data_IF_998831119982
#
_entry.id   IF_998831119982
#
_cell.length_a   1.000
_cell.length_b   1.000
_cell.length_c   1.000
_cell.angle_alpha   90.00
_cell.angle_beta   90.00
_cell.angle_gamma   90.00
#
_symmetry.space_group_name_H-M   'P 1'
#
loop_
_entity.id
_entity.type
_entity.pdbx_description
1 polymer ?
#
# COMPACT_ATOMS: atom_id res chain seq x y z
N UNK A 1 10.99 24.96 15.92
CA UNK A 1 12.12 25.05 15.01
C UNK A 1 11.83 26.04 13.81
N UNK A 2 12.76 26.87 13.83
CA UNK A 2 12.54 27.98 12.62
C UNK A 2 13.34 27.63 11.30
N UNK A 3 12.79 28.37 9.80
CA UNK A 3 13.44 27.75 9.01
C UNK A 3 15.18 27.26 9.19
N UNK A 4 15.68 28.49 10.13
CA UNK A 4 17.26 28.28 9.36
C UNK A 4 17.46 27.08 10.54
N UNK A 5 16.81 26.61 11.39
CA UNK A 5 17.27 25.39 11.98
C UNK A 5 16.40 23.91 12.20
N UNK A 6 15.60 24.68 11.17
CA UNK A 6 15.19 23.28 9.93
C UNK A 6 15.83 23.12 9.09
N UNK A 7 16.76 24.06 8.17
CA UNK A 7 17.68 24.22 7.02
C UNK A 7 18.73 22.87 7.80
N UNK A 8 19.44 23.32 8.77
CA UNK A 8 20.28 22.77 9.84
C UNK A 8 20.21 21.12 9.60
N UNK A 9 18.90 21.12 10.33
CA UNK A 9 18.90 19.83 10.83
C UNK A 9 18.72 18.91 9.54
N UNK A 10 18.00 19.27 8.32
CA UNK A 10 17.47 18.42 6.83
C UNK A 10 18.99 17.73 6.49
N UNK A 11 20.38 19.21 6.59
CA UNK A 11 21.02 19.31 5.60
C UNK A 11 22.05 17.44 6.51
N UNK A 12 22.01 18.05 8.24
CA UNK A 12 22.54 17.15 9.37
C UNK A 12 21.80 15.74 8.67
N UNK A 13 20.60 15.30 8.59
CA UNK A 13 19.63 14.19 8.07
C UNK A 13 20.14 14.08 6.87
N UNK A 14 19.98 14.36 5.90
CA UNK A 14 20.85 13.98 4.67
C UNK A 14 21.82 13.21 4.40
N UNK A 15 22.98 13.99 5.07
CA UNK A 15 24.14 13.08 5.14
C UNK A 15 24.70 11.98 6.21
N UNK A 16 23.50 12.01 7.32
CA UNK A 16 23.35 10.81 7.86
C UNK A 16 23.07 9.64 6.65
N UNK A 17 21.80 9.77 6.38
CA UNK A 17 21.48 8.75 5.25
C UNK A 17 21.88 8.43 4.12
N UNK A 18 22.51 9.59 3.52
CA UNK A 18 23.77 9.43 2.79
C UNK A 18 24.81 8.18 2.97
N UNK A 19 25.30 8.72 4.46
CA UNK A 19 26.42 8.12 5.22
C UNK A 19 25.88 6.39 5.30
N UNK A 20 24.34 6.55 5.66
CA UNK A 20 24.03 5.19 6.12
C UNK A 20 23.72 4.01 5.21
N UNK A 21 23.57 4.93 3.69
CA UNK A 21 23.18 4.17 2.47
C UNK A 21 24.39 3.74 2.11
N UNK A 22 25.50 4.06 2.33
CA UNK A 22 27.39 4.38 1.80
C UNK A 22 27.55 2.77 2.38
N UNK A 23 27.27 2.97 3.53
CA UNK A 23 28.04 2.00 4.70
C UNK A 23 26.94 0.46 4.85
N UNK A 24 25.84 0.68 4.10
CA UNK A 24 25.21 -0.51 4.41
C UNK A 24 25.34 -1.73 4.47
N UNK A 25 26.40 -2.22 3.53
CA UNK A 25 26.81 -3.73 3.53
C UNK A 25 27.68 -3.87 4.62
N UNK A 26 28.24 -2.71 5.87
CA UNK A 26 28.51 -3.21 7.03
C UNK A 26 27.50 -3.53 7.76
N UNK A 27 26.75 -2.98 7.40
CA UNK A 27 25.33 -3.10 8.60
C UNK A 27 24.88 -4.70 9.02
N UNK A 28 24.38 -5.37 10.08
CA UNK A 28 23.75 -6.60 10.56
C UNK A 28 22.04 -6.32 9.32
N UNK A 29 21.87 -7.56 8.74
CA UNK A 29 20.76 -7.54 7.58
C UNK A 29 19.84 -7.69 8.26
N UNK A 30 19.67 -8.37 9.93
CA UNK A 30 18.98 -8.76 10.73
C UNK A 30 19.28 -8.34 12.23
N UNK A 31 18.48 -7.86 13.02
CA UNK A 31 17.84 -7.39 14.19
C UNK A 31 18.26 -8.37 15.18
N UNK A 32 19.82 -8.09 16.56
CA UNK A 32 19.87 -8.63 17.76
C UNK A 32 19.35 -8.26 18.65
N UNK A 33 17.83 -7.99 18.78
CA UNK A 33 16.84 -7.35 19.51
C UNK A 33 15.76 -8.52 19.87
N UNK A 34 14.83 -8.26 21.17
CA UNK A 34 13.61 -9.10 21.29
C UNK A 34 12.58 -8.08 21.20
N UNK A 35 11.14 -8.40 20.55
CA UNK A 35 10.27 -7.95 20.95
C UNK A 35 10.28 -7.18 22.12
N UNK A 36 9.94 -5.98 22.22
CA UNK A 36 9.43 -5.00 23.22
C UNK A 36 10.62 -4.24 23.84
N UNK A 37 11.72 -4.52 23.15
CA UNK A 37 12.98 -3.90 23.51
C UNK A 37 13.25 -2.21 23.44
N UNK A 38 12.49 -1.74 22.70
CA UNK A 38 12.60 -0.06 22.65
C UNK A 38 11.73 0.15 23.76
N UNK A 39 10.48 -0.16 24.24
CA UNK A 39 9.75 0.91 25.32
C UNK A 39 10.58 0.67 26.29
N UNK A 40 11.94 -0.14 26.35
CA UNK A 40 12.68 0.04 27.35
C UNK A 40 13.54 0.67 27.58
N UNK A 41 13.84 1.48 26.34
CA UNK A 41 14.84 2.65 26.24
C UNK A 41 14.25 3.83 26.17
N UNK A 42 13.10 4.12 25.83
CA UNK A 42 12.45 5.45 25.34
C UNK A 42 11.36 5.74 27.03
N UNK A 43 11.65 7.31 27.25
CA UNK A 43 10.22 7.71 28.31
C UNK A 43 9.45 7.15 28.15
N UNK A 44 8.48 6.67 29.43
CA UNK A 44 7.18 6.25 29.74
C UNK A 44 5.86 7.22 28.77
N UNK A 45 6.59 8.64 28.98
CA UNK A 45 5.57 9.82 28.57
C UNK A 45 6.22 10.39 27.58
N UNK A 46 5.60 11.62 26.54
CA UNK A 46 5.99 12.21 25.98
C UNK A 46 6.39 13.90 26.69
N UNK A 47 7.87 14.30 25.89
CA UNK A 47 8.59 15.16 26.79
C UNK A 47 7.18 16.66 26.63
N UNK A 48 7.45 17.03 27.72
CA UNK A 48 6.40 18.61 27.74
C UNK A 48 7.09 19.62 27.51
N UNK A 49 8.16 19.94 26.90
CA UNK A 49 8.84 20.79 26.67
C UNK A 49 9.91 20.25 25.44
N UNK A 50 9.81 20.91 24.32
CA UNK A 50 10.43 21.09 23.44
C UNK A 50 12.30 20.62 23.52
N UNK A 51 12.80 19.30 22.61
CA UNK A 51 13.85 18.90 22.99
C UNK A 51 14.95 18.95 21.84
N UNK A 52 15.65 19.29 21.88
CA UNK A 52 16.66 19.67 20.70
C UNK A 52 16.77 18.69 20.13
N UNK A 53 16.91 19.25 18.57
CA UNK A 53 17.20 18.12 17.33
C UNK A 53 18.22 17.46 17.09
N UNK A 54 19.48 17.62 18.15
CA UNK A 54 20.52 16.94 18.43
C UNK A 54 21.28 15.81 18.68
N UNK A 55 19.64 16.25 20.35
CA UNK A 55 19.38 14.66 20.85
C UNK A 55 18.48 13.69 20.26
N UNK A 56 17.91 14.26 19.60
CA UNK A 56 16.73 13.52 18.79
C UNK A 56 17.05 12.88 17.73
N UNK A 57 18.50 13.27 16.76
CA UNK A 57 19.26 12.80 16.13
C UNK A 57 19.72 11.33 16.78
N UNK A 58 20.66 11.27 17.51
CA UNK A 58 21.43 10.44 18.26
C UNK A 58 20.69 9.36 18.99
N UNK A 59 19.25 9.68 19.73
CA UNK A 59 18.32 8.75 19.52
C UNK A 59 17.58 7.78 18.28
N UNK A 60 17.31 8.69 16.96
CA UNK A 60 17.67 7.97 15.97
C UNK A 60 19.00 6.60 15.67
N UNK A 61 19.90 7.52 15.71
CA UNK A 61 21.16 6.38 15.62
C UNK A 61 21.22 5.35 16.67
N UNK A 62 20.84 5.70 18.00
CA UNK A 62 20.84 4.71 19.05
C UNK A 62 19.74 3.43 19.08
N UNK A 63 18.66 4.25 18.98
CA UNK A 63 17.14 3.13 19.02
C UNK A 63 16.26 3.19 18.11
N UNK A 64 16.82 3.70 16.98
CA UNK A 64 15.58 3.40 15.88
C UNK A 64 16.46 2.68 14.94
N UNK A 65 17.91 3.16 14.26
CA UNK A 65 18.38 2.31 13.69
C UNK A 65 18.83 0.88 13.53
N UNK A 66 18.93 0.26 15.37
CA UNK A 66 18.81 -1.00 15.14
C UNK A 66 17.99 -2.33 14.63
N UNK A 67 16.69 -1.75 14.70
CA UNK A 67 15.02 -2.09 13.95
C UNK A 67 14.71 -1.61 12.23
N UNK A 68 15.52 -1.34 11.85
CA UNK A 68 14.93 -1.02 10.70
C UNK A 68 15.77 -1.75 8.88
N UNK A 69 14.93 -1.83 8.58
CA UNK A 69 14.84 -2.41 6.90
C UNK A 69 14.98 -1.71 5.89
N UNK A 70 15.71 -1.51 4.75
CA UNK A 70 16.57 -0.41 4.10
C UNK A 70 15.29 -0.15 2.76
N UNK A 71 15.14 0.76 2.25
CA UNK A 71 14.80 1.44 0.68
C UNK A 71 15.44 2.58 0.03
N UNK A 72 16.48 2.62 -0.78
CA UNK A 72 16.72 3.86 -1.71
C UNK A 72 16.14 3.81 -3.01
N UNK A 73 15.40 4.60 -3.72
CA UNK A 73 15.40 5.82 -3.99
C UNK A 73 14.24 6.82 -4.05
N UNK A 74 13.80 6.81 -3.62
CA UNK A 74 12.22 7.47 -3.58
C UNK A 74 12.18 8.64 -2.47
N UNK A 75 12.96 8.36 -1.42
CA UNK A 75 12.62 9.75 -1.01
C UNK A 75 12.60 11.17 -0.59
N UNK A 76 13.19 11.42 -2.09
CA UNK A 76 13.36 12.85 -2.59
C UNK A 76 11.85 13.08 -3.36
N UNK A 77 10.96 12.14 -3.86
CA UNK A 77 10.04 12.27 -4.07
C UNK A 77 9.32 12.63 -3.00
N UNK A 78 9.46 11.90 -1.89
CA UNK A 78 8.46 12.14 -0.84
C UNK A 78 8.76 13.64 0.12
N UNK A 79 9.61 13.67 0.45
CA UNK A 79 10.25 14.99 0.52
C UNK A 79 9.04 16.22 0.14
N UNK A 80 9.12 16.03 -1.08
CA UNK A 80 8.18 17.33 -2.26
C UNK A 80 6.87 16.43 -1.55
N UNK A 81 6.45 15.42 -1.84
CA UNK A 81 5.24 15.28 -1.57
C UNK A 81 4.49 15.47 -0.18
N UNK A 82 5.13 15.73 0.61
CA UNK A 82 5.36 15.95 2.38
C UNK A 82 5.41 17.40 2.58
N UNK A 83 5.86 18.00 1.49
CA UNK A 83 6.37 19.68 1.42
C UNK A 83 4.95 20.13 1.64
N UNK A 84 4.51 19.58 0.23
CA UNK A 84 2.70 19.90 -0.42
C UNK A 84 1.57 20.11 -0.11
N UNK A 85 2.00 19.06 1.16
CA UNK A 85 0.59 18.41 2.35
C UNK A 85 -0.71 18.17 1.30
N UNK A 86 -1.03 17.69 -0.24
CA UNK A 86 -1.69 18.10 -0.99
C UNK A 86 -2.95 17.03 -0.42
N UNK A 87 -3.96 17.74 -0.01
CA UNK A 87 -5.63 16.59 0.10
C UNK A 87 -5.86 16.02 -1.19
N UNK A 88 -5.80 15.20 -1.41
CA UNK A 88 -5.76 14.18 -2.79
C UNK A 88 -7.60 13.47 -3.38
N UNK A 89 -8.35 14.51 -2.04
CA UNK A 89 -9.71 13.02 -2.18
C UNK A 89 -10.50 13.65 -3.19
N UNK A 90 -10.41 14.70 -4.23
CA UNK A 90 -11.13 14.79 -5.34
C UNK A 90 -10.40 15.82 -6.14
N UNK A 91 -10.44 16.00 -7.30
CA UNK A 91 -9.26 16.63 -8.22
C UNK A 91 -8.90 18.13 -7.97
N UNK A 92 -10.34 18.61 -7.37
CA UNK A 92 -10.47 20.37 -7.41
C UNK A 92 -9.27 20.49 -6.44
N UNK A 93 -9.07 19.78 -5.15
CA UNK A 93 -8.37 19.82 -3.65
C UNK A 93 -6.94 19.77 -4.50
N UNK A 94 -6.62 18.85 -5.70
CA UNK A 94 -5.07 19.04 -5.88
C UNK A 94 -5.09 17.85 -7.31
N UNK A 95 -5.40 19.05 -8.82
CA UNK A 95 -5.65 18.42 -10.17
C UNK A 95 -3.85 17.98 -10.30
N UNK A 96 -2.45 18.39 -10.18
CA UNK A 96 -1.56 17.36 -10.03
C UNK A 96 -1.09 16.43 -9.80
N UNK A 97 -1.97 15.89 -8.81
CA UNK A 97 -1.93 14.64 -7.87
C UNK A 97 -1.94 13.84 -8.90
N UNK A 98 -3.53 14.05 -9.01
CA UNK A 98 -4.56 13.03 -9.97
C UNK A 98 -4.12 13.36 -11.61
N UNK A 99 -3.66 14.08 -11.48
CA UNK A 99 -3.14 13.65 -13.44
C UNK A 99 -1.68 13.28 -13.88
N UNK A 100 -1.03 13.39 -12.75
CA UNK A 100 0.42 13.22 -12.73
C UNK A 100 0.29 11.55 -12.20
N UNK A 101 -0.12 11.07 -11.39
CA UNK A 101 -0.57 9.29 -11.20
C UNK A 101 -0.76 8.99 -12.09
N UNK A 102 -1.88 9.36 -12.62
CA UNK A 102 -2.67 8.59 -14.49
C UNK A 102 -1.72 8.37 -15.70
N UNK A 103 -0.39 9.67 -15.58
CA UNK A 103 0.81 9.55 -16.76
C UNK A 103 1.65 8.73 -16.51
N UNK A 104 2.13 9.05 -15.25
CA UNK A 104 2.95 7.55 -13.94
C UNK A 104 3.06 6.27 -14.22
N UNK A 105 1.34 5.84 -14.32
CA UNK A 105 1.01 4.49 -14.45
C UNK A 105 0.38 4.29 -15.96
N UNK A 106 0.34 5.27 -16.94
CA UNK A 106 0.36 4.92 -18.37
C UNK A 106 1.77 4.34 -18.93
N UNK A 107 2.94 5.43 -18.54
CA UNK A 107 4.19 4.73 -18.45
C UNK A 107 4.43 3.56 -17.84
N UNK A 108 4.19 3.10 -16.47
CA UNK A 108 4.52 1.93 -15.91
C UNK A 108 3.42 0.32 -16.71
N UNK A 109 2.70 0.87 -16.82
CA UNK A 109 1.50 -0.27 -18.41
C UNK A 109 2.70 -0.44 -19.20
N UNK A 110 2.88 0.66 -19.76
CA UNK A 110 3.67 0.70 -21.34
C UNK A 110 4.87 0.11 -21.08
N UNK A 111 5.96 0.01 -19.81
CA UNK A 111 6.52 -0.27 -19.42
C UNK A 111 6.58 -1.93 -18.99
N UNK A 112 5.50 -2.22 -18.61
CA UNK A 112 5.13 -3.87 -18.71
C UNK A 112 4.72 -4.54 -20.02
N UNK A 113 4.45 -3.55 -21.16
CA UNK A 113 3.99 -4.05 -22.58
C UNK A 113 2.71 -4.69 -21.80
N UNK A 114 1.74 -4.27 -21.48
CA UNK A 114 0.62 -4.70 -21.00
C UNK A 114 -0.50 -4.28 -21.88
N UNK A 115 -1.90 -4.82 -22.35
CA UNK A 115 -2.51 -4.55 -23.45
C UNK A 115 -3.15 -3.01 -23.04
N UNK A 116 -3.49 -2.27 -23.97
CA UNK A 116 -3.83 -0.82 -24.29
C UNK A 116 -5.32 -0.81 -23.71
N UNK A 117 -5.91 -1.85 -23.18
CA UNK A 117 -7.31 -1.73 -22.28
C UNK A 117 -6.37 -1.08 -20.55
N UNK A 118 -5.40 -1.28 -20.44
CA UNK A 118 -4.86 -1.08 -19.32
C UNK A 118 -4.70 0.57 -19.39
N UNK A 119 -4.29 1.27 -20.35
CA UNK A 119 -3.98 2.80 -20.54
C UNK A 119 -5.05 3.43 -20.20
N UNK A 120 -4.76 4.76 -19.88
CA UNK A 120 -6.15 5.36 -18.89
C UNK A 120 -6.86 5.96 -20.58
N UNK A 121 -5.96 6.09 -21.70
CA UNK A 121 -6.25 6.75 -22.91
C UNK A 121 -7.02 5.68 -23.78
N UNK A 122 -6.89 4.21 -23.30
CA UNK A 122 -7.59 2.89 -23.82
C UNK A 122 -8.37 2.72 -24.28
N UNK A 123 -8.97 1.52 -25.20
CA UNK A 123 -10.20 1.54 -25.80
C UNK A 123 -11.85 0.82 -25.02
N UNK A 124 -11.23 0.83 -23.39
CA UNK A 124 -12.11 0.67 -22.24
C UNK A 124 -12.42 1.44 -21.04
N UNK A 125 -11.68 2.97 -21.30
CA UNK A 125 -11.69 3.90 -20.46
C UNK A 125 -11.24 3.49 -18.98
N UNK A 126 -10.22 2.55 -19.32
CA UNK A 126 -9.45 1.69 -17.87
C UNK A 126 -8.69 2.81 -17.51
N UNK A 127 -7.59 2.21 -16.85
CA UNK A 127 -6.35 3.33 -15.98
C UNK A 127 -6.14 2.28 -14.83
N UNK A 128 -4.50 2.97 -14.13
CA UNK A 128 -4.21 2.22 -13.15
C UNK A 128 -4.46 3.44 -12.01
N UNK A 129 -4.05 2.97 -10.88
CA UNK A 129 -4.73 3.81 -9.15
C UNK A 129 -3.26 3.08 -8.80
N UNK A 130 -2.79 4.37 -7.69
CA UNK A 130 -1.90 3.41 -6.63
C UNK A 130 -2.43 3.22 -5.80
N UNK A 131 -2.58 1.46 -5.02
CA UNK A 131 -2.76 1.56 -3.73
C UNK A 131 -1.67 1.75 -2.38
N UNK A 132 -2.14 1.82 -1.70
CA UNK A 132 -1.46 1.35 -0.15
C UNK A 132 -0.72 0.35 -0.43
N UNK A 133 -1.30 -0.72 -0.87
CA UNK A 133 -0.24 -2.14 -0.56
C UNK A 133 -0.98 -3.18 -1.55
N UNK A 134 -0.39 -4.13 -2.26
CA UNK A 134 -1.09 -5.15 -3.06
C UNK A 134 -2.34 -5.75 -2.02
N UNK A 135 -2.35 -5.64 -1.18
CA UNK A 135 -3.49 -6.41 -0.43
C UNK A 135 -4.53 -5.33 -0.38
N UNK A 136 -4.59 -3.90 -0.47
CA UNK A 136 -5.47 -3.18 -1.09
C UNK A 136 -5.93 -3.62 -2.14
N UNK A 137 -5.59 -3.45 -3.23
CA UNK A 137 -5.72 -3.73 -4.73
C UNK A 137 -6.31 -4.75 -4.82
N UNK A 138 -6.12 -5.62 -4.17
CA UNK A 138 -6.60 -7.26 -3.97
C UNK A 138 -8.36 -7.41 -3.19
N UNK A 139 -8.39 -6.45 -2.05
CA UNK A 139 -9.47 -6.42 -1.82
C UNK A 139 -10.47 -5.43 -2.21
N UNK A 140 -9.81 -4.29 -2.76
CA UNK A 140 -10.50 -3.49 -4.03
C UNK A 140 -11.12 -4.27 -5.07
N UNK A 141 -10.50 -5.14 -5.66
CA UNK A 141 -10.78 -5.64 -7.04
C UNK A 141 -12.15 -6.83 -6.42
N UNK A 142 -11.91 -7.22 -5.58
CA UNK A 142 -12.67 -8.29 -5.04
C UNK A 142 -13.95 -7.85 -4.68
N UNK A 143 -14.33 -6.65 -3.59
CA UNK A 143 -15.39 -6.02 -3.58
C UNK A 143 -16.08 -5.13 -5.26
N UNK A 144 -15.22 -4.82 -6.14
CA UNK A 144 -15.79 -4.43 -7.15
C UNK A 144 -15.88 -6.40 -7.68
N UNK A 145 -15.80 -7.01 -8.01
CA UNK A 145 -16.46 -7.91 -8.64
C UNK A 145 -17.42 -8.97 -8.34
N UNK A 146 -17.51 -9.14 -6.85
CA UNK A 146 -18.62 -9.28 -6.05
C UNK A 146 -19.73 -8.33 -6.48
N UNK A 147 -19.74 -7.36 -6.26
CA UNK A 147 -20.62 -6.20 -6.30
C UNK A 147 -21.37 -5.88 -7.31
N UNK A 148 -20.25 -5.99 -8.67
CA UNK A 148 -20.61 -6.24 -10.12
C UNK A 148 -21.45 -7.86 -10.49
N UNK A 149 -21.26 -8.50 -9.72
CA UNK A 149 -21.93 -9.83 -10.46
C UNK A 149 -23.27 -9.72 -9.13
N UNK A 150 -23.55 -8.91 -8.03
CA UNK A 150 -24.82 -9.07 -7.35
C UNK A 150 -25.31 -8.28 -8.33
N UNK A 151 -25.13 -6.85 -8.80
CA UNK A 151 -25.90 -6.32 -9.17
C UNK A 151 -26.22 -6.38 -10.44
N UNK A 152 -25.42 -7.25 -11.70
CA UNK A 152 -25.70 -7.90 -12.50
C UNK A 152 -26.68 -9.39 -12.60
N UNK A 153 -26.91 -10.36 -11.53
CA UNK A 153 -27.85 -10.95 -11.05
C UNK A 153 -29.32 -10.74 -10.02
N UNK A 154 -29.10 -9.51 -10.00
CA UNK A 154 -30.24 -9.08 -9.33
C UNK A 154 -30.87 -7.63 -10.50
N UNK A 155 -30.20 -7.77 -11.65
CA UNK A 155 -31.21 -6.15 -12.28
C UNK A 155 -32.18 -6.57 -12.81
N UNK A 156 -32.94 -7.56 -12.90
CA UNK A 156 -34.35 -7.69 -12.92
C UNK A 156 -35.23 -7.87 -12.06
N UNK A 157 -34.79 -7.01 -10.89
CA UNK A 157 -35.70 -7.18 -9.47
C UNK A 157 -36.13 -5.39 -9.46
N UNK A 158 -37.10 -4.62 -9.43
CA UNK A 158 -37.64 -3.33 -9.50
C UNK A 158 -37.39 -2.91 -8.09
N UNK A 159 -38.26 -3.69 -7.12
CA UNK A 159 -38.17 -3.34 -5.97
C UNK A 159 -37.02 -3.36 -5.07
N UNK A 160 -36.67 -2.47 -4.25
CA UNK A 160 -35.80 -2.42 -3.62
C UNK A 160 -35.37 -2.59 -2.54
N UNK A 161 -36.53 -3.10 -1.71
CA UNK A 161 -36.46 -4.07 -0.45
C UNK A 161 -36.15 -5.43 -0.59
N UNK A 162 -37.07 -5.94 -1.74
CA UNK A 162 -36.75 -7.26 -2.56
C UNK A 162 -35.01 -7.64 -2.98
N UNK A 163 -34.70 -6.50 -3.72
CA UNK A 163 -33.68 -6.47 -4.23
C UNK A 163 -32.07 -6.72 -3.23
N UNK A 164 -32.39 -6.04 -2.43
CA UNK A 164 -30.92 -5.88 -0.69
C UNK A 164 -31.37 -7.40 -0.53
N UNK A 165 -32.60 -8.12 -0.31
CA UNK A 165 -33.06 -9.51 0.54
C UNK A 165 -32.34 -10.32 -0.96
N UNK A 166 -32.61 -10.24 -1.95
CA UNK A 166 -32.04 -10.88 -2.85
C UNK A 166 -30.40 -10.93 -3.01
N UNK A 167 -30.13 -9.56 -3.00
CA UNK A 167 -28.11 -9.79 -2.84
C UNK A 167 -27.49 -10.26 -1.51
N UNK A 168 -28.34 -9.99 -0.64
CA UNK A 168 -28.12 -11.11 0.60
C UNK A 168 -27.82 -12.70 0.27
N UNK A 169 -28.43 -12.98 0.76
CA UNK A 169 -29.36 -14.54 -0.15
C UNK A 169 -28.43 -14.67 -1.44
N UNK A 170 -27.78 -14.15 -2.24
CA UNK A 170 -26.81 -14.22 -3.48
C UNK A 170 -25.28 -14.18 -2.89
N UNK A 171 -25.33 -13.48 -1.98
CA UNK A 171 -23.65 -13.28 -1.34
C UNK A 171 -23.36 -14.45 -0.67
N UNK A 172 -24.21 -14.90 0.23
CA UNK A 172 -23.78 -16.10 1.12
C UNK A 172 -23.40 -17.44 0.43
N UNK A 173 -23.36 -16.88 -0.77
CA UNK A 173 -23.52 -18.20 -1.72
C UNK A 173 -21.71 -18.18 -2.71
N UNK A 174 -21.44 -17.26 -2.69
CA UNK A 174 -20.28 -16.82 -3.26
C UNK A 174 -19.32 -17.18 -2.46
N UNK A 175 -17.88 -17.22 -3.55
CA UNK A 175 -16.58 -18.12 -3.12
C UNK A 175 -15.66 -17.75 -4.27
N UNK A 176 -14.59 -17.11 -3.64
CA UNK A 176 -13.49 -16.91 -4.16
C UNK A 176 -12.42 -17.73 -4.19
N UNK A 177 -11.70 -17.86 -5.36
CA UNK A 177 -10.94 -18.81 -5.50
C UNK A 177 -9.41 -18.42 -5.70
N UNK A 178 -8.81 -18.78 -5.15
CA UNK A 178 -7.39 -18.92 -5.53
C UNK A 178 -6.16 -20.22 -5.10
N UNK A 179 -4.70 -20.06 -5.76
CA UNK A 179 -4.29 -20.96 -5.57
C UNK A 179 -3.99 -21.56 -4.12
N UNK A 180 -3.36 -22.38 -4.09
CA UNK A 180 -2.48 -23.09 -2.56
C UNK A 180 -1.43 -22.04 -2.03
N UNK A 181 -0.57 -21.57 -3.24
CA UNK A 181 0.35 -20.99 -2.89
C UNK A 181 0.13 -19.37 -3.29
N UNK A 182 -1.52 -19.03 -3.40
CA UNK A 182 -1.70 -17.39 -3.18
C UNK A 182 -1.36 -16.54 -1.76
N UNK A 183 -0.93 -15.41 -1.74
CA UNK A 183 -0.52 -14.58 -0.35
C UNK A 183 -1.63 -14.90 0.37
N UNK A 184 -1.23 -14.68 1.72
CA UNK A 184 -2.23 -14.26 2.64
C UNK A 184 -3.50 -13.36 2.64
N UNK A 185 -3.13 -12.44 1.93
CA UNK A 185 -4.18 -11.34 1.30
C UNK A 185 -5.28 -11.67 1.20
N UNK A 186 -5.25 -12.87 0.36
CA UNK A 186 -6.49 -12.99 -0.87
C UNK A 186 -7.61 -13.29 -0.11
N UNK A 187 -6.82 -14.00 0.82
CA UNK A 187 -8.08 -15.11 2.14
C UNK A 187 -8.95 -13.87 3.06
N UNK A 188 -7.62 -12.78 3.47
CA UNK A 188 -8.29 -12.03 4.32
C UNK A 188 -8.94 -10.63 3.23
N UNK A 189 -9.38 -10.50 1.96
CA UNK A 189 -9.87 -9.77 1.43
C UNK A 189 -11.15 -10.59 1.21
N UNK A 190 -11.21 -11.88 0.78
CA UNK A 190 -12.42 -12.53 0.83
C UNK A 190 -12.86 -12.04 2.16
N UNK A 191 -12.46 -12.56 3.47
CA UNK A 191 -13.04 -12.01 4.82
C UNK A 191 -13.74 -11.01 4.80
N UNK A 192 -13.25 -9.48 4.28
CA UNK A 192 -12.90 -8.13 4.12
C UNK A 192 -14.92 -7.78 3.19
N UNK A 193 -14.60 -8.37 2.46
CA UNK A 193 -15.84 -8.86 1.25
C UNK A 193 -17.16 -9.84 1.82
N UNK A 194 -16.90 -10.21 2.92
CA UNK A 194 -17.72 -11.38 3.10
C UNK A 194 -18.24 -11.99 2.65
N UNK A 195 -17.59 -13.18 1.68
CA UNK A 195 -17.82 -13.77 0.62
C UNK A 195 -16.86 -15.05 1.27
N UNK A 196 -16.64 -16.52 1.10
CA UNK A 196 -16.32 -17.67 1.25
C UNK A 196 -14.70 -17.80 0.14
N UNK A 197 -13.83 -18.15 1.31
CA UNK A 197 -12.50 -18.59 0.07
C UNK A 197 -12.59 -20.25 -0.23
N UNK A 198 -11.90 -20.13 -1.20
CA UNK A 198 -11.50 -21.75 -1.32
C UNK A 198 -9.99 -21.88 -2.42
N UNK A 199 -8.82 -22.14 -1.50
CA UNK A 199 -7.44 -22.74 -2.22
C UNK A 199 -7.93 -23.56 -2.97
N UNK A 200 -7.39 -23.89 -4.20
CA UNK A 200 -7.09 -24.81 -5.50
C UNK A 200 -5.59 -25.44 -5.26
N UNK A 201 -5.77 -26.31 -5.54
CA UNK A 201 -4.42 -27.26 -5.79
C UNK A 201 -3.88 -26.82 -6.64
N UNK A 202 -2.45 -26.68 -6.70
CA UNK A 202 -1.57 -26.53 -7.80
C UNK A 202 -0.42 -27.30 -7.99
N UNK A 203 0.08 -27.96 -9.18
CA UNK A 203 1.27 -28.41 -8.99
C UNK A 203 2.38 -28.33 -9.77
N UNK A 204 3.63 -28.59 -9.83
CA UNK A 204 4.62 -27.99 -10.64
C UNK A 204 4.64 -28.28 -11.73
N UNK A 205 4.02 -29.45 -11.71
CA UNK A 205 3.80 -30.20 -13.03
C UNK A 205 3.29 -29.54 -14.54
N UNK A 206 1.78 -29.23 -13.78
CA UNK A 206 0.72 -27.91 -14.56
C UNK A 206 1.18 -26.52 -14.23
N UNK A 207 2.37 -26.22 -14.42
CA UNK A 207 3.06 -25.00 -14.33
C UNK A 207 2.60 -24.38 -13.43
N UNK A 208 2.12 -24.92 -12.30
CA UNK A 208 1.27 -23.98 -10.88
C UNK A 208 -0.02 -23.12 -11.31
N UNK A 209 -0.69 -23.71 -12.12
CA UNK A 209 -2.08 -23.56 -13.23
C UNK A 209 -2.97 -23.89 -12.72
N UNK A 210 -4.31 -22.70 -12.24
CA UNK A 210 -5.45 -23.32 -11.77
C UNK A 210 -5.97 -23.62 -12.91
N UNK A 211 -5.66 -25.13 -13.19
CA UNK A 211 -6.71 -26.14 -13.91
C UNK A 211 -7.98 -26.49 -13.56
N UNK A 212 -8.78 -26.72 -13.80
CA UNK A 212 -9.91 -27.18 -13.79
C UNK A 212 -10.24 -28.63 -13.98
#
# INVERSE_FOLDING_TARGET
MDSHQFREAAISSLDEIVKYYDTIEDRRVLPTIEPGYLRKLLPEEAPQNAEAWADIQKDIEAKILPGITHCFPAMLGEMYSTAFTGAAFNWICSPVVTELETIVLDWMARAFALPPCYLSTGPTYGGGVIHGTASEAIATVLVAARDKYLREATAHITDEEEREDAIALRRIKLVALGSVATHSATKKAAQIAGVRFRAVPVHAEDGSSISR
#
